data_IF_488152524430
#
_entry.id   IF_488152524430
#
_cell.length_a   1.000
_cell.length_b   1.000
_cell.length_c   1.000
_cell.angle_alpha   90.00
_cell.angle_beta   90.00
_cell.angle_gamma   90.00
#
_symmetry.space_group_name_H-M   'P 1'
#
loop_
_entity.id
_entity.type
_entity.pdbx_description
1 polymer ?
#
# COMPACT_ATOMS: atom_id res chain seq x y z
N UNK A 1 -23.42 4.26 7.55
CA UNK A 1 -21.76 4.62 7.43
C UNK A 1 -20.75 3.62 7.29
N UNK A 2 -21.23 2.67 8.15
CA UNK A 2 -20.06 1.95 7.70
C UNK A 2 -20.61 1.19 6.08
N UNK A 3 -21.71 0.21 6.28
CA UNK A 3 -22.42 -0.09 4.81
C UNK A 3 -22.27 0.39 3.60
N UNK A 4 -22.19 1.70 3.78
CA UNK A 4 -22.00 2.20 2.51
C UNK A 4 -20.47 2.19 1.93
N UNK A 5 -19.55 2.48 2.84
CA UNK A 5 -18.52 1.91 2.56
C UNK A 5 -17.92 0.46 2.24
N UNK A 6 -18.88 -0.14 2.45
CA UNK A 6 -18.57 -1.45 2.32
C UNK A 6 -18.62 -2.23 0.40
N UNK A 7 -20.33 -1.19 0.47
CA UNK A 7 -21.12 -1.16 -1.13
C UNK A 7 -19.78 -0.84 -1.88
N UNK A 8 -18.90 0.74 -1.63
CA UNK A 8 -18.34 1.35 -2.16
C UNK A 8 -17.11 0.83 -2.90
N UNK A 9 -16.63 -0.08 -1.57
CA UNK A 9 -15.42 -1.18 -1.58
C UNK A 9 -15.57 -2.42 -2.80
N UNK A 10 -16.67 -3.15 -2.30
CA UNK A 10 -17.04 -3.86 -3.54
C UNK A 10 -17.32 -3.77 -4.88
N UNK A 11 -18.28 -2.50 -5.25
CA UNK A 11 -18.27 -1.84 -6.75
C UNK A 11 -17.31 -2.17 -7.10
N UNK A 12 -15.95 -0.88 -6.80
CA UNK A 12 -14.78 -0.93 -6.96
C UNK A 12 -13.62 -1.94 -7.11
N UNK A 13 -14.06 -2.56 -6.45
CA UNK A 13 -13.46 -4.12 -6.20
C UNK A 13 -13.51 -4.91 -7.52
N UNK A 14 -15.36 -5.21 -8.01
CA UNK A 14 -15.83 -6.13 -9.39
C UNK A 14 -15.34 -4.99 -10.09
N UNK A 15 -15.47 -3.63 -10.25
CA UNK A 15 -15.45 -2.59 -11.57
C UNK A 15 -13.95 -2.75 -12.12
N UNK A 16 -12.59 -3.21 -11.22
CA UNK A 16 -11.33 -2.91 -11.43
C UNK A 16 -10.44 -4.21 -11.63
N UNK A 17 -11.21 -5.24 -11.13
CA UNK A 17 -10.40 -6.09 -11.40
C UNK A 17 -10.16 -6.59 -12.68
N UNK A 18 -11.09 -6.67 -13.42
CA UNK A 18 -10.67 -7.40 -14.92
C UNK A 18 -9.93 -6.51 -15.95
N UNK A 19 -9.80 -5.67 -14.90
CA UNK A 19 -8.51 -4.39 -15.75
C UNK A 19 -7.29 -4.98 -16.11
N UNK A 20 -6.88 -4.92 -17.67
CA UNK A 20 -5.94 -5.42 -17.85
C UNK A 20 -4.28 -4.55 -17.61
N UNK A 21 -4.02 -4.82 -15.96
CA UNK A 21 -2.97 -3.39 -15.49
C UNK A 21 -1.41 -3.94 -15.92
N UNK A 22 -0.51 -3.63 -15.88
CA UNK A 22 0.84 -3.62 -16.45
C UNK A 22 1.82 -2.80 -15.86
N UNK A 23 2.99 -2.69 -16.29
CA UNK A 23 3.88 -1.51 -15.77
C UNK A 23 3.46 -0.39 -16.60
N UNK A 24 3.27 -0.32 -17.75
CA UNK A 24 2.93 0.37 -18.46
C UNK A 24 1.34 0.42 -19.13
N UNK A 25 0.67 1.46 -19.76
CA UNK A 25 -0.62 0.71 -20.91
C UNK A 25 -1.34 1.46 -20.18
N UNK A 26 -2.93 1.23 -21.27
CA UNK A 26 -4.05 1.43 -20.63
C UNK A 26 -4.96 1.51 -19.89
N UNK A 27 -4.46 0.26 -19.53
CA UNK A 27 -5.06 -0.33 -18.26
C UNK A 27 -5.09 -0.27 -17.23
N UNK A 28 -3.56 0.82 -16.92
CA UNK A 28 -3.28 2.03 -15.77
C UNK A 28 -4.21 3.29 -15.85
N UNK A 29 -4.13 3.52 -17.09
CA UNK A 29 -4.75 5.27 -17.27
C UNK A 29 -6.21 4.90 -17.22
N UNK A 30 -7.12 4.17 -17.11
CA UNK A 30 -8.26 3.31 -17.20
C UNK A 30 -8.46 3.45 -15.73
N UNK A 31 -7.34 2.62 -14.81
CA UNK A 31 -7.80 2.23 -13.70
C UNK A 31 -7.89 3.67 -12.68
N UNK A 32 -6.46 4.31 -13.00
CA UNK A 32 -6.56 5.51 -12.35
C UNK A 32 -7.43 6.73 -12.59
N UNK A 33 -8.16 6.83 -13.99
CA UNK A 33 -9.52 7.60 -14.08
C UNK A 33 -10.65 7.21 -13.21
N UNK A 34 -10.47 5.95 -13.22
CA UNK A 34 -11.88 4.97 -12.32
C UNK A 34 -11.76 5.44 -10.68
N UNK A 35 -10.02 5.94 -10.23
CA UNK A 35 -10.60 5.90 -9.04
C UNK A 35 -9.86 7.48 -8.68
N UNK A 36 -10.63 8.66 -9.62
CA UNK A 36 -10.90 9.97 -9.64
C UNK A 36 -11.84 9.99 -8.86
N UNK A 37 -12.79 8.77 -9.56
CA UNK A 37 -14.17 9.20 -8.40
C UNK A 37 -13.93 8.85 -6.76
N UNK A 38 -13.26 8.59 -6.29
CA UNK A 38 -12.56 8.17 -5.31
C UNK A 38 -12.07 9.91 -4.31
N UNK A 39 -11.03 9.76 -5.19
CA UNK A 39 -10.10 10.77 -4.66
C UNK A 39 -9.05 11.85 -6.16
N UNK A 40 -9.25 13.14 -5.95
CA UNK A 40 -8.89 13.69 -7.39
C UNK A 40 -7.44 13.30 -8.04
N UNK A 41 -7.14 12.80 -7.86
CA UNK A 41 -5.50 11.96 -8.44
C UNK A 41 -6.07 12.87 -10.01
N UNK A 42 -4.18 13.54 -9.87
CA UNK A 42 -3.83 13.68 -11.18
C UNK A 42 -2.89 12.85 -11.67
N UNK A 43 -3.08 12.39 -13.15
CA UNK A 43 -2.19 11.37 -13.65
C UNK A 43 -1.62 12.09 -14.57
N UNK A 44 -0.54 11.54 -14.42
CA UNK A 44 1.01 12.11 -14.87
C UNK A 44 1.73 10.93 -15.29
N UNK A 45 2.56 11.27 -16.07
CA UNK A 45 3.38 10.24 -16.77
C UNK A 45 5.04 10.29 -17.42
N UNK A 46 5.40 9.46 -18.01
CA UNK A 46 7.52 9.34 -17.96
C UNK A 46 7.31 8.58 -19.23
N UNK A 47 7.68 9.20 -20.23
CA UNK A 47 8.18 8.71 -21.56
C UNK A 47 8.69 7.65 -21.06
N UNK A 48 8.31 6.61 -22.28
CA UNK A 48 9.26 5.53 -22.44
C UNK A 48 11.02 6.04 -22.82
N UNK A 49 11.74 4.74 -22.77
CA UNK A 49 13.07 5.59 -23.36
C UNK A 49 13.67 6.25 -22.01
N UNK A 50 13.00 6.71 -20.98
CA UNK A 50 13.69 8.16 -19.98
C UNK A 50 14.81 7.13 -19.31
N UNK A 51 15.74 7.49 -19.10
CA UNK A 51 16.88 7.28 -18.56
C UNK A 51 16.65 7.31 -16.94
N UNK A 52 16.63 6.52 -15.96
CA UNK A 52 16.68 6.71 -14.34
C UNK A 52 16.95 6.36 -13.51
N UNK A 53 18.36 6.94 -13.25
CA UNK A 53 19.72 6.29 -12.60
C UNK A 53 20.25 5.33 -13.70
N UNK A 54 19.99 3.66 -13.22
CA UNK A 54 20.82 2.56 -14.17
C UNK A 54 19.32 2.20 -14.72
N UNK A 55 18.26 2.84 -14.80
CA UNK A 55 17.27 2.17 -15.21
C UNK A 55 16.70 2.99 -16.47
N UNK A 56 15.87 2.41 -17.01
CA UNK A 56 15.16 3.09 -18.45
C UNK A 56 13.79 2.20 -18.25
N UNK A 57 12.78 3.43 -18.50
CA UNK A 57 11.44 3.27 -18.33
C UNK A 57 11.30 2.46 -19.57
N UNK A 58 9.82 1.55 -19.52
CA UNK A 58 9.86 0.34 -20.97
C UNK A 58 9.68 1.03 -21.68
N UNK A 59 8.94 0.14 -22.34
CA UNK A 59 7.70 0.88 -24.05
C UNK A 59 6.61 0.55 -23.33
N UNK A 60 5.62 1.67 -23.71
CA UNK A 60 4.45 1.34 -23.41
C UNK A 60 3.55 -0.12 -24.39
N UNK A 61 3.22 -0.86 -23.31
CA UNK A 61 2.62 -2.30 -23.40
C UNK A 61 1.49 -2.17 -23.35
N UNK A 62 0.67 -2.56 -24.72
CA UNK A 62 -0.51 -2.77 -24.53
C UNK A 62 -1.01 -4.30 -25.58
N UNK A 63 -2.47 -4.79 -24.98
CA UNK A 63 -2.76 -6.13 -25.71
C UNK A 63 -4.15 -6.53 -25.44
N UNK A 64 -5.17 -5.95 -27.08
CA UNK A 64 -6.02 -6.18 -27.11
C UNK A 64 -6.38 -7.53 -27.31
N UNK A 65 -5.88 -9.05 -27.57
CA UNK A 65 -6.23 -9.97 -27.68
C UNK A 65 -5.07 -10.69 -27.49
N UNK A 66 -5.59 -11.80 -26.94
CA UNK A 66 -4.25 -13.29 -26.48
C UNK A 66 -5.02 -14.46 -26.33
N UNK A 67 -4.89 -15.44 -26.88
CA UNK A 67 -5.67 -17.02 -27.20
C UNK A 67 -4.44 -17.90 -27.61
N UNK A 68 -4.71 -19.71 -27.06
CA UNK A 68 -3.88 -20.54 -27.57
C UNK A 68 -5.53 -21.07 -28.03
N UNK A 69 -5.34 -21.93 -29.28
CA UNK A 69 -6.43 -23.09 -30.06
C UNK A 69 -5.73 -24.24 -30.67
N UNK A 70 -6.06 -25.41 -30.31
CA UNK A 70 -5.95 -26.24 -31.19
C UNK A 70 -6.68 -26.03 -32.59
N UNK A 71 -6.11 -26.96 -33.60
CA UNK A 71 -6.39 -27.01 -35.39
C UNK A 71 -8.26 -26.69 -35.57
N UNK A 72 -8.90 -27.60 -34.22
CA UNK A 72 -9.75 -27.55 -34.78
C UNK A 72 -10.59 -26.59 -34.14
N UNK A 73 -10.31 -25.81 -33.93
CA UNK A 73 -10.88 -23.83 -33.35
C UNK A 73 -10.93 -23.90 -31.43
N UNK A 74 -11.15 -25.23 -30.76
CA UNK A 74 -11.10 -25.14 -29.40
C UNK A 74 -10.33 -24.19 -28.85
N UNK A 75 -10.84 -23.14 -27.90
CA UNK A 75 -9.97 -22.45 -27.22
C UNK A 75 -9.46 -22.87 -25.80
N UNK A 76 -7.87 -23.09 -26.01
CA UNK A 76 -7.73 -23.70 -24.77
C UNK A 76 -7.24 -22.87 -23.38
N UNK A 77 -6.75 -21.48 -23.56
CA UNK A 77 -6.62 -20.72 -23.01
C UNK A 77 -6.79 -19.05 -23.96
N UNK A 78 -7.53 -18.21 -22.90
CA UNK A 78 -8.06 -16.95 -23.77
C UNK A 78 -8.19 -15.91 -22.41
N UNK A 79 -7.55 -14.43 -22.69
CA UNK A 79 -7.10 -13.81 -21.73
C UNK A 79 -8.67 -13.13 -21.22
N UNK A 80 -9.33 -13.31 -22.04
CA UNK A 80 -11.09 -12.92 -22.01
C UNK A 80 -11.60 -13.11 -20.93
N UNK A 81 -10.90 -14.71 -20.56
CA UNK A 81 -11.43 -15.11 -19.29
C UNK A 81 -10.50 -14.98 -18.25
N UNK A 82 -9.22 -14.71 -18.28
CA UNK A 82 -8.43 -14.40 -17.26
C UNK A 82 -7.04 -13.48 -17.62
N UNK A 83 -6.94 -12.33 -17.16
CA UNK A 83 -6.07 -11.64 -17.74
C UNK A 83 -4.56 -12.26 -17.77
N UNK A 84 -4.57 -12.87 -16.17
CA UNK A 84 -3.05 -13.44 -16.26
C UNK A 84 -3.19 -14.70 -17.00
N UNK A 85 -3.74 -15.20 -17.65
CA UNK A 85 -3.10 -16.52 -19.05
C UNK A 85 -2.05 -15.98 -19.60
N UNK A 86 -2.01 -14.41 -20.01
CA UNK A 86 -0.64 -13.97 -20.83
C UNK A 86 0.27 -13.53 -19.78
N UNK A 87 1.43 -13.63 -20.32
CA UNK A 87 2.67 -12.88 -19.37
C UNK A 87 3.11 -11.69 -19.95
N UNK A 88 2.84 -10.90 -19.13
CA UNK A 88 2.67 -9.10 -19.04
C UNK A 88 3.87 -8.82 -20.10
N UNK A 89 3.80 -8.37 -20.68
CA UNK A 89 4.88 -7.65 -22.18
C UNK A 89 5.14 -8.38 -22.85
N UNK A 90 4.34 -9.33 -23.42
CA UNK A 90 4.74 -10.77 -24.55
C UNK A 90 4.61 -9.96 -25.68
N UNK A 91 5.36 -10.23 -26.31
CA UNK A 91 5.29 -9.75 -27.66
C UNK A 91 4.57 -10.06 -28.89
N UNK A 92 3.74 -10.04 -29.81
CA UNK A 92 2.98 -9.97 -30.94
C UNK A 92 3.36 -11.10 -31.54
N UNK A 93 2.11 -12.50 -32.04
CA UNK A 93 2.80 -13.36 -32.50
C UNK A 93 1.39 -13.83 -33.39
N UNK A 94 1.70 -14.28 -34.35
CA UNK A 94 0.24 -15.12 -35.26
C UNK A 94 0.99 -16.36 -35.54
N UNK A 95 0.96 -17.64 -35.16
CA UNK A 95 1.78 -18.62 -35.36
C UNK A 95 0.93 -20.15 -35.04
N UNK A 96 1.20 -20.98 -35.75
CA UNK A 96 0.95 -22.18 -35.63
C UNK A 96 2.56 -23.32 -35.30
N UNK A 97 2.13 -23.45 -34.12
CA UNK A 97 3.30 -24.11 -33.76
C UNK A 97 3.12 -25.69 -33.00
N UNK A 98 4.64 -26.40 -32.81
CA UNK A 98 4.50 -27.63 -32.06
C UNK A 98 4.05 -27.79 -30.75
N UNK A 99 3.29 -28.69 -30.16
CA UNK A 99 3.96 -28.80 -28.60
C UNK A 99 5.22 -28.53 -28.00
N UNK A 100 6.12 -28.86 -28.56
CA UNK A 100 7.73 -28.96 -28.27
C UNK A 100 8.27 -27.60 -28.11
N UNK A 101 7.53 -26.91 -29.16
CA UNK A 101 8.12 -25.04 -29.39
C UNK A 101 6.50 -24.43 -28.27
N UNK A 102 5.65 -24.97 -28.17
CA UNK A 102 4.57 -24.22 -27.20
C UNK A 102 5.24 -24.08 -25.67
N UNK A 103 5.54 -25.44 -25.56
CA UNK A 103 5.93 -25.91 -23.96
C UNK A 103 6.46 -25.23 -23.59
N UNK A 104 7.73 -24.51 -24.51
CA UNK A 104 8.69 -23.50 -24.11
C UNK A 104 8.51 -22.63 -23.54
N UNK A 105 7.03 -21.89 -23.91
CA UNK A 105 6.19 -20.30 -23.85
C UNK A 105 5.11 -20.86 -22.61
N UNK A 106 4.63 -21.99 -22.04
CA UNK A 106 4.30 -22.33 -21.01
C UNK A 106 4.53 -22.01 -19.81
N UNK A 107 3.40 -21.73 -18.73
CA UNK A 107 3.89 -21.50 -17.60
C UNK A 107 2.80 -21.96 -16.47
N UNK A 108 2.91 -23.13 -15.55
CA UNK A 108 2.18 -23.40 -14.81
C UNK A 108 2.88 -23.82 -13.59
N UNK A 109 2.25 -24.19 -12.41
CA UNK A 109 2.50 -24.91 -10.71
C UNK A 109 2.32 -25.91 -10.62
N UNK A 110 3.26 -26.98 -10.76
CA UNK A 110 3.06 -28.34 -10.57
C UNK A 110 2.26 -29.01 -9.15
N UNK A 111 2.60 -28.02 -8.51
CA UNK A 111 2.61 -28.13 -6.84
C UNK A 111 0.89 -28.08 -6.71
N UNK A 112 0.43 -26.62 -7.27
CA UNK A 112 -0.92 -25.64 -7.41
C UNK A 112 -1.56 -26.33 -8.70
N UNK A 113 -2.18 -27.44 -8.96
CA UNK A 113 -2.64 -27.89 -10.12
C UNK A 113 -3.31 -27.18 -10.51
N UNK A 114 -4.20 -26.45 -10.06
CA UNK A 114 -5.57 -25.67 -10.01
C UNK A 114 -5.30 -23.81 -10.43
N UNK A 115 -3.73 -23.53 -10.09
CA UNK A 115 -3.42 -22.18 -9.87
C UNK A 115 -2.99 -21.76 -11.49
N UNK A 116 -3.05 -20.58 -11.80
CA UNK A 116 -2.84 -19.92 -12.85
C UNK A 116 -1.59 -19.26 -11.99
N UNK A 117 -0.21 -19.40 -12.28
CA UNK A 117 1.11 -18.62 -11.55
C UNK A 117 0.88 -16.80 -12.54
N UNK A 118 1.22 -15.85 -12.00
CA UNK A 118 1.03 -14.83 -12.74
C UNK A 118 3.09 -14.62 -13.11
N UNK A 119 3.15 -14.35 -14.60
CA UNK A 119 4.29 -13.87 -15.13
C UNK A 119 4.72 -12.95 -15.83
N UNK A 120 5.53 -12.24 -15.48
CA UNK A 120 6.17 -10.88 -16.76
C UNK A 120 7.43 -11.34 -17.52
N UNK A 121 7.82 -10.68 -18.48
CA UNK A 121 8.89 -10.69 -19.25
C UNK A 121 9.87 -9.29 -19.13
N UNK A 122 8.87 -8.02 -18.58
CA UNK A 122 9.56 -7.00 -18.33
C UNK A 122 10.55 -6.27 -19.65
N UNK A 123 11.43 -6.30 -19.49
CA UNK A 123 12.83 -5.98 -20.41
C UNK A 123 12.95 -6.66 -21.47
N UNK A 124 12.95 -8.67 -21.72
CA UNK A 124 13.21 -9.30 -22.69
C UNK A 124 12.00 -9.21 -23.25
N UNK A 125 12.49 -9.36 -24.89
CA UNK A 125 11.37 -9.27 -26.27
C UNK A 125 11.31 -11.34 -25.83
N UNK A 126 10.02 -11.42 -25.60
CA UNK A 126 9.36 -12.74 -25.51
C UNK A 126 8.07 -13.06 -25.29
N UNK A 127 7.40 -13.88 -25.48
CA UNK A 127 5.78 -14.06 -25.27
C UNK A 127 5.82 -15.75 -24.48
N UNK A 128 4.54 -15.94 -24.00
CA UNK A 128 4.36 -16.53 -23.44
C UNK A 128 2.90 -16.75 -22.59
N UNK A 129 2.50 -17.95 -22.01
CA UNK A 129 1.09 -17.86 -21.75
C UNK A 129 1.09 -18.75 -20.21
N UNK A 130 0.24 -18.18 -19.20
CA UNK A 130 0.24 -19.05 -17.94
C UNK A 130 -1.45 -19.91 -18.14
N UNK A 131 -0.99 -21.09 -17.42
CA UNK A 131 -1.88 -22.03 -17.48
C UNK A 131 -1.91 -22.82 -16.14
N UNK A 132 -3.53 -23.59 -16.04
CA UNK A 132 -3.29 -24.42 -14.48
C UNK A 132 -2.54 -25.70 -15.30
N UNK A 133 -2.00 -26.27 -14.38
CA UNK A 133 -1.21 -27.61 -14.54
C UNK A 133 -2.67 -28.86 -14.98
N UNK A 134 -3.87 -28.39 -14.60
CA UNK A 134 -4.71 -28.93 -14.72
C UNK A 134 -4.85 -29.07 -16.39
N UNK A 135 -5.37 -27.59 -16.92
CA UNK A 135 -5.49 -27.50 -18.18
C UNK A 135 -4.14 -27.89 -18.94
N UNK A 136 -2.84 -27.50 -18.73
CA UNK A 136 -1.62 -28.13 -19.19
C UNK A 136 -1.54 -29.59 -19.62
N UNK A 137 -1.96 -30.47 -18.92
CA UNK A 137 -2.46 -31.72 -18.52
C UNK A 137 -3.39 -32.54 -19.76
N UNK A 138 -4.38 -31.57 -20.05
CA UNK A 138 -5.08 -31.87 -21.08
C UNK A 138 -4.83 -31.69 -22.91
N UNK A 139 -3.26 -31.14 -22.75
CA UNK A 139 -2.98 -30.45 -24.31
C UNK A 139 -2.19 -32.13 -24.81
N UNK A 140 -2.65 -32.40 -25.79
CA UNK A 140 -2.02 -33.36 -26.86
C UNK A 140 -0.87 -32.78 -27.08
N UNK A 141 0.41 -34.05 -27.13
CA UNK A 141 1.43 -33.67 -27.20
C UNK A 141 2.26 -34.00 -28.38
N UNK A 142 0.69 -34.46 -29.75
CA UNK A 142 1.28 -34.87 -31.09
C UNK A 142 0.30 -33.68 -31.89
N UNK A 143 -0.24 -32.76 -31.25
CA UNK A 143 -1.02 -31.74 -31.90
C UNK A 143 -0.41 -30.36 -32.13
N UNK A 144 -0.55 -29.73 -33.11
CA UNK A 144 -0.25 -28.36 -33.17
C UNK A 144 -1.00 -27.53 -32.60
N UNK A 145 -0.71 -26.08 -32.52
CA UNK A 145 -1.41 -25.00 -31.67
C UNK A 145 -1.42 -23.82 -32.55
N UNK A 146 -2.69 -23.34 -32.32
CA UNK A 146 -2.50 -21.57 -32.67
C UNK A 146 -2.16 -20.75 -31.77
N UNK A 147 -1.24 -19.93 -31.64
CA UNK A 147 -0.81 -19.06 -30.75
C UNK A 147 -1.16 -17.93 -31.35
N UNK A 148 -2.08 -17.01 -30.48
CA UNK A 148 -2.06 -15.58 -31.30
C UNK A 148 -1.87 -14.74 -29.94
N UNK A 149 -1.27 -13.87 -30.62
CA UNK A 149 -0.74 -12.61 -29.17
C UNK A 149 -0.96 -11.16 -30.09
N UNK A 150 -2.38 -10.53 -29.92
CA UNK A 150 -2.06 -8.87 -30.95
C UNK A 150 -1.96 -8.24 -29.66
N UNK A 151 -0.65 -8.05 -29.60
CA UNK A 151 0.40 -7.05 -28.24
C UNK A 151 1.20 -5.76 -29.44
N UNK A 152 1.25 -4.51 -28.31
CA UNK A 152 2.02 -3.76 -28.98
C UNK A 152 3.00 -3.08 -27.97
N UNK A 153 4.14 -2.65 -28.49
CA UNK A 153 5.21 -2.06 -27.26
C UNK A 153 5.51 -0.97 -28.24
N UNK A 154 5.61 -0.10 -27.84
CA UNK A 154 5.48 1.29 -28.22
C UNK A 154 6.31 2.04 -27.47
N UNK A 155 7.73 2.42 -28.22
CA UNK A 155 9.18 3.28 -27.54
C UNK A 155 8.64 4.73 -27.93
N UNK A 156 7.57 4.78 -28.23
CA UNK A 156 7.33 6.59 -28.07
C UNK A 156 6.08 6.88 -26.83
N UNK A 157 6.00 5.48 -26.52
CA UNK A 157 4.80 6.09 -25.24
C UNK A 157 5.16 6.05 -24.03
N UNK A 158 4.24 6.44 -23.22
CA UNK A 158 4.36 6.57 -21.57
C UNK A 158 4.10 5.39 -20.85
N UNK A 159 4.80 6.17 -19.56
CA UNK A 159 4.57 4.92 -18.09
C UNK A 159 3.53 6.15 -17.09
N UNK A 160 2.27 5.39 -17.16
CA UNK A 160 1.44 6.47 -16.24
C UNK A 160 1.07 6.17 -14.98
N UNK A 161 1.24 7.34 -14.31
CA UNK A 161 1.14 6.90 -12.47
C UNK A 161 -0.09 7.93 -12.31
N UNK A 162 -0.55 7.96 -11.03
CA UNK A 162 -1.37 8.46 -10.53
C UNK A 162 -0.75 9.88 -9.03
N UNK A 163 -0.71 10.95 -8.64
CA UNK A 163 0.10 11.75 -7.74
C UNK A 163 -1.04 12.18 -7.12
N UNK A 164 -1.31 12.54 -5.57
CA UNK A 164 -2.24 13.93 -5.01
C UNK A 164 -1.34 13.83 -4.08
N UNK A 165 -1.09 15.62 -3.76
CA UNK A 165 -1.13 15.97 -2.93
C UNK A 165 -1.55 17.14 -1.81
N UNK A 166 -1.72 16.37 -0.60
CA UNK A 166 -2.67 17.59 0.12
C UNK A 166 -1.38 18.02 1.08
N UNK A 167 -1.78 20.03 1.18
CA UNK A 167 -0.80 20.54 1.42
C UNK A 167 -1.59 20.44 3.29
N UNK A 168 -0.30 20.72 4.44
CA UNK A 168 -0.61 20.39 5.77
C UNK A 168 0.08 21.65 6.22
N UNK A 169 0.03 22.10 7.75
CA UNK A 169 0.87 23.26 8.54
C UNK A 169 2.38 23.19 8.22
N UNK A 170 3.05 22.08 8.01
CA UNK A 170 4.28 21.62 7.89
C UNK A 170 4.55 21.67 6.53
N UNK A 171 5.73 21.85 6.04
CA UNK A 171 6.64 21.13 4.86
C UNK A 171 6.86 19.99 4.69
N UNK A 172 6.96 19.50 5.98
CA UNK A 172 7.38 17.74 6.63
C UNK A 172 6.50 17.15 5.62
N UNK A 173 6.28 15.99 4.96
CA UNK A 173 5.89 15.13 3.96
C UNK A 173 5.57 14.06 4.51
N UNK A 174 4.58 12.88 4.96
CA UNK A 174 4.46 11.86 4.83
C UNK A 174 4.12 11.18 3.41
N UNK A 175 4.60 9.89 2.73
CA UNK A 175 4.42 9.54 1.82
C UNK A 175 3.62 8.28 1.91
N UNK A 176 2.54 8.23 1.24
CA UNK A 176 1.95 6.86 0.80
C UNK A 176 2.11 6.37 -0.84
N UNK A 177 2.16 5.45 -0.92
CA UNK A 177 2.32 4.50 -2.06
C UNK A 177 1.66 3.30 -2.05
N UNK A 178 1.38 3.13 -3.45
CA UNK A 178 0.47 1.97 -3.69
C UNK A 178 0.92 1.83 -4.96
N UNK A 179 1.42 0.14 -5.40
CA UNK A 179 1.42 0.14 -6.92
C UNK A 179 0.23 -0.28 -7.81
N UNK A 180 0.55 -0.37 -9.13
CA UNK A 180 -0.80 -0.03 -10.00
C UNK A 180 -0.56 -1.50 -10.98
N UNK A 181 0.36 -1.61 -10.97
CA UNK A 181 0.96 -2.73 -12.23
C UNK A 181 0.26 -4.10 -12.07
N UNK A 182 -0.45 -4.66 -11.55
CA UNK A 182 -0.88 -5.94 -11.18
C UNK A 182 -2.22 -6.07 -11.81
N UNK A 183 -2.29 -7.07 -12.70
CA UNK A 183 -3.36 -7.54 -13.26
C UNK A 183 -4.21 -8.61 -12.64
N UNK A 184 -5.67 -8.51 -12.33
CA UNK A 184 -6.36 -9.47 -11.69
C UNK A 184 -6.17 -10.24 -10.69
N UNK A 185 -5.22 -9.40 -9.85
CA UNK A 185 -5.11 -10.23 -8.28
C UNK A 185 -5.67 -8.90 -7.28
N UNK A 186 -6.20 -9.65 -6.26
CA UNK A 186 -7.02 -8.97 -5.61
C UNK A 186 -6.57 -8.37 -4.86
N UNK A 187 -6.10 -8.94 -3.42
CA UNK A 187 -5.19 -8.80 -2.64
C UNK A 187 -3.71 -7.97 -3.23
N UNK A 188 -2.65 -8.58 -3.76
CA UNK A 188 -1.64 -8.06 -4.59
C UNK A 188 -1.88 -7.20 -6.00
N UNK A 189 -2.22 -6.26 -6.17
CA UNK A 189 -2.49 -5.27 -5.04
C UNK A 189 -3.82 -4.31 -5.54
N UNK A 190 -4.70 -5.20 -5.82
CA UNK A 190 -6.22 -3.88 -6.01
C UNK A 190 -6.48 -3.45 -5.04
N UNK A 191 -6.01 -4.06 -3.83
CA UNK A 191 -6.73 -3.88 -2.39
C UNK A 191 -5.89 -2.64 -1.64
N UNK A 192 -4.78 -2.79 -1.99
CA UNK A 192 -3.93 -1.70 -1.71
C UNK A 192 -4.38 -0.41 -2.16
N UNK A 193 -4.83 -0.24 -3.93
CA UNK A 193 -4.94 0.66 -4.61
C UNK A 193 -6.16 1.37 -4.05
N UNK A 194 -7.03 0.78 -3.29
CA UNK A 194 -8.43 1.33 -3.21
C UNK A 194 -8.55 1.62 -2.00
N UNK A 195 -7.71 0.90 -0.73
CA UNK A 195 -7.43 1.36 0.57
C UNK A 195 -6.60 2.55 0.18
N UNK A 196 -5.66 2.67 -0.64
CA UNK A 196 -4.81 4.18 -0.71
C UNK A 196 -5.98 5.35 -1.02
N UNK A 197 -6.74 5.03 -1.70
CA UNK A 197 -7.70 6.18 -2.03
C UNK A 197 -8.71 6.71 -1.27
N UNK A 198 -9.40 5.51 -0.44
CA UNK A 198 -10.05 6.04 0.71
C UNK A 198 -9.51 6.95 2.08
N UNK A 199 -8.18 6.29 1.85
CA UNK A 199 -7.28 6.79 2.72
C UNK A 199 -6.83 8.69 3.08
N UNK A 200 -7.13 8.46 1.92
CA UNK A 200 -6.54 9.73 1.18
C UNK A 200 -7.65 10.41 1.13
N UNK A 201 -8.63 10.11 0.57
CA UNK A 201 -10.07 10.71 0.77
C UNK A 201 -10.67 11.20 2.29
N UNK A 202 -9.80 9.96 3.20
CA UNK A 202 -10.35 10.98 4.80
C UNK A 202 -9.11 11.90 5.40
N UNK A 203 -7.90 11.60 4.59
CA UNK A 203 -7.04 12.78 5.09
C UNK A 203 -7.08 14.10 4.75
N UNK A 204 -8.41 14.41 3.04
CA UNK A 204 -8.67 15.37 2.70
C UNK A 204 -9.53 16.55 3.28
N UNK A 205 -10.31 15.75 3.87
CA UNK A 205 -11.30 15.72 5.29
C UNK A 205 -10.56 16.77 6.49
N UNK A 206 -9.61 16.45 6.44
CA UNK A 206 -8.44 16.69 7.92
C UNK A 206 -8.14 17.96 8.36
N UNK A 207 -7.41 18.49 9.32
CA UNK A 207 -6.85 19.75 8.95
C UNK A 207 -5.34 18.92 9.85
N UNK A 208 -4.44 18.69 8.67
CA UNK A 208 -3.11 18.23 8.84
C UNK A 208 -2.53 18.88 9.30
N UNK A 209 -1.21 18.15 10.11
CA UNK A 209 0.13 19.32 10.74
C UNK A 209 1.03 19.11 9.30
N UNK A 210 1.13 17.20 8.98
CA UNK A 210 2.18 17.37 7.86
C UNK A 210 1.06 17.34 6.43
N UNK A 211 1.76 17.81 5.31
CA UNK A 211 1.41 17.60 4.48
C UNK A 211 1.60 15.88 3.96
N UNK A 212 0.90 15.33 3.21
CA UNK A 212 0.63 14.15 2.86
C UNK A 212 1.02 14.19 1.17
N UNK A 213 1.62 13.05 0.20
CA UNK A 213 1.88 12.45 -0.71
C UNK A 213 1.22 11.03 -0.98
N UNK A 214 0.29 11.23 -2.15
CA UNK A 214 -0.22 9.39 -2.66
C UNK A 214 0.40 9.45 -3.99
N UNK A 215 1.18 8.29 -4.51
CA UNK A 215 1.77 7.92 -5.30
C UNK A 215 0.84 6.40 -5.65
N UNK A 216 0.08 6.20 -6.57
CA UNK A 216 -0.40 5.17 -7.27
C UNK A 216 0.64 4.83 -8.67
N UNK A 217 1.58 3.82 -8.42
CA UNK A 217 2.32 3.99 -9.72
C UNK A 217 2.82 2.34 -9.50
N UNK A 218 3.44 2.20 -10.68
CA UNK A 218 3.98 1.16 -11.19
C UNK A 218 5.17 0.52 -10.47
N UNK A 219 5.32 -0.43 -9.63
CA UNK A 219 6.01 -1.33 -8.60
C UNK A 219 7.04 -1.09 -9.64
N UNK A 220 8.39 -0.34 -8.53
CA UNK A 220 9.75 -0.66 -8.99
C UNK A 220 10.40 0.48 -9.69
N UNK A 221 10.26 0.25 -10.87
CA UNK A 221 10.06 1.34 -12.45
C UNK A 221 9.76 2.67 -11.84
N UNK A 222 8.69 2.64 -11.20
CA UNK A 222 7.38 3.96 -11.32
C UNK A 222 8.05 4.49 -9.96
N UNK A 223 8.61 4.24 -8.77
CA UNK A 223 9.10 4.56 -7.36
C UNK A 223 10.55 5.06 -8.00
N UNK A 224 11.62 4.19 -8.44
CA UNK A 224 12.89 4.65 -8.94
C UNK A 224 12.61 6.31 -10.03
N UNK A 225 11.42 6.23 -10.98
CA UNK A 225 11.40 7.11 -11.56
C UNK A 225 11.06 8.44 -11.22
N UNK A 226 10.08 8.25 -10.39
CA UNK A 226 9.60 9.34 -9.16
C UNK A 226 10.89 10.27 -8.19
N UNK A 227 11.73 9.42 -7.72
CA UNK A 227 12.57 9.27 -6.92
C UNK A 227 13.63 10.06 -7.94
N UNK A 228 14.16 9.78 -8.71
CA UNK A 228 14.81 10.64 -10.03
C UNK A 228 14.27 11.80 -10.19
N UNK A 229 12.63 12.48 -10.26
CA UNK A 229 12.38 13.41 -11.12
C UNK A 229 11.66 14.34 -10.10
N UNK A 230 12.14 13.79 -8.56
CA UNK A 230 11.58 14.74 -7.80
C UNK A 230 11.91 14.89 -6.29
N UNK A 231 12.17 15.89 -5.72
CA UNK A 231 12.78 16.16 -4.28
C UNK A 231 12.58 15.60 -3.26
N UNK A 232 13.20 15.26 -2.99
CA UNK A 232 12.55 14.16 -1.37
C UNK A 232 13.57 14.75 -0.05
N UNK A 233 13.78 15.87 0.00
CA UNK A 233 14.00 16.45 1.66
C UNK A 233 13.02 16.32 2.45
N UNK A 234 11.84 17.27 2.26
CA UNK A 234 10.98 17.40 3.03
C UNK A 234 10.43 16.20 3.37
N UNK A 235 10.64 14.81 2.82
CA UNK A 235 9.95 13.74 3.51
C UNK A 235 10.56 13.13 4.10
N UNK A 236 9.60 12.92 5.16
CA UNK A 236 10.19 12.75 6.88
C UNK A 236 10.12 10.59 6.59
N UNK A 237 8.78 10.69 6.20
CA UNK A 237 9.06 8.85 6.50
C UNK A 237 7.74 8.95 5.62
N UNK A 238 7.03 6.98 5.33
CA UNK A 238 5.64 7.04 4.54
C UNK A 238 5.62 5.88 4.79
N UNK A 239 4.30 5.30 3.93
CA UNK A 239 3.58 4.22 4.39
C UNK A 239 3.64 3.51 2.41
N UNK A 240 3.97 2.34 2.35
CA UNK A 240 3.71 1.71 1.53
C UNK A 240 2.44 0.84 1.48
N UNK A 241 1.37 0.88 0.92
CA UNK A 241 -0.02 0.41 1.10
C UNK A 241 -0.06 -0.86 -0.05
N UNK A 242 0.11 -1.99 0.24
CA UNK A 242 -0.12 -3.39 -0.53
C UNK A 242 -0.90 -4.38 0.23
N UNK A 243 -1.23 -5.35 -0.05
CA UNK A 243 -2.05 -6.85 0.53
C UNK A 243 -2.86 -6.82 1.84
N UNK A 244 -3.84 -5.91 2.05
CA UNK A 244 -4.73 -5.61 2.79
C UNK A 244 -5.85 -5.95 3.12
N UNK A 245 -6.45 -6.85 2.13
CA UNK A 245 -7.73 -7.48 2.26
C UNK A 245 -7.56 -9.08 2.55
N UNK A 246 -6.69 -9.50 2.61
CA UNK A 246 -6.33 -11.39 2.49
C UNK A 246 -7.34 -11.73 4.03
N UNK A 247 -7.23 -13.00 4.38
CA UNK A 247 -8.41 -13.70 5.47
C UNK A 247 -6.90 -13.30 6.67
N UNK A 248 -6.08 -13.51 6.19
CA UNK A 248 -4.84 -13.71 7.39
C UNK A 248 -4.79 -12.85 8.92
N UNK A 249 -4.03 -12.61 9.39
CA UNK A 249 -3.79 -11.35 11.01
C UNK A 249 -3.38 -10.17 10.15
N UNK A 250 -3.40 -9.03 11.00
CA UNK A 250 -2.56 -7.53 10.39
C UNK A 250 -1.41 -8.34 10.35
N UNK A 251 -0.53 -7.56 9.76
CA UNK A 251 0.77 -7.49 9.61
C UNK A 251 1.48 -6.43 9.94
N UNK A 252 2.76 -5.85 10.50
CA UNK A 252 3.69 -4.90 10.19
C UNK A 252 4.70 -5.30 9.71
N UNK A 253 5.08 -4.97 8.35
CA UNK A 253 6.85 -4.86 8.10
C UNK A 253 7.23 -3.38 8.25
N UNK A 254 8.46 -3.35 9.52
CA UNK A 254 9.20 -2.43 10.26
C UNK A 254 9.79 -1.57 8.76
N UNK A 255 10.02 -0.69 9.03
CA UNK A 255 10.98 0.68 8.30
C UNK A 255 12.13 -0.12 8.73
N UNK A 256 13.27 0.28 8.18
CA UNK A 256 14.44 0.15 7.61
C UNK A 256 15.22 0.21 9.39
N UNK A 257 14.95 1.57 9.86
CA UNK A 257 15.54 1.81 10.71
C UNK A 257 15.01 1.01 12.09
N UNK A 258 13.54 0.66 12.40
CA UNK A 258 12.88 -0.04 13.10
C UNK A 258 12.32 0.50 13.90
N UNK A 259 12.84 1.42 14.38
CA UNK A 259 12.48 2.36 15.93
C UNK A 259 12.08 3.76 15.34
N UNK A 260 11.68 3.85 13.92
CA UNK A 260 11.22 5.25 13.51
C UNK A 260 9.62 5.96 13.97
N UNK A 261 9.46 6.77 13.78
CA UNK A 261 8.30 7.41 14.46
C UNK A 261 7.10 6.76 13.88
N UNK A 262 7.34 5.98 12.48
CA UNK A 262 6.52 5.75 11.11
C UNK A 262 5.98 4.21 12.44
N UNK A 263 7.45 3.52 12.62
CA UNK A 263 7.29 2.57 13.69
C UNK A 263 6.23 2.49 14.83
N UNK A 264 6.66 3.43 15.66
CA UNK A 264 5.51 3.85 16.55
C UNK A 264 4.48 3.67 16.53
N UNK A 265 3.85 4.69 15.47
CA UNK A 265 2.58 4.61 14.92
C UNK A 265 1.59 3.73 14.91
N UNK A 266 2.22 3.16 13.79
CA UNK A 266 1.91 1.40 13.67
C UNK A 266 1.90 0.53 14.31
N UNK A 267 2.67 0.48 15.30
CA UNK A 267 2.43 -0.54 16.58
C UNK A 267 1.62 0.08 17.22
N UNK A 268 1.24 1.44 17.81
CA UNK A 268 0.18 1.64 18.82
C UNK A 268 -0.56 1.71 17.92
N UNK A 269 -1.18 1.59 16.82
CA UNK A 269 -2.64 1.49 16.17
C UNK A 269 -3.04 0.55 15.95
N UNK A 270 -1.99 -1.05 16.02
CA UNK A 270 -1.93 -2.64 15.65
C UNK A 270 -2.28 -2.75 16.94
N UNK A 271 -1.91 -2.47 18.44
CA UNK A 271 -1.94 -2.50 19.64
C UNK A 271 -1.59 -3.82 19.85
N UNK A 272 -1.55 -4.76 20.00
CA UNK A 272 -0.57 -6.66 20.55
C UNK A 272 -1.49 -7.41 19.11
N UNK A 273 -2.41 -7.50 18.19
CA UNK A 273 -2.70 -9.04 17.96
C UNK A 273 -2.32 -8.64 16.44
N UNK A 274 -1.11 -8.35 15.69
CA UNK A 274 -0.44 -8.54 14.79
C UNK A 274 0.92 -8.91 14.80
N UNK A 275 0.98 -9.73 13.83
CA UNK A 275 2.43 -10.22 13.29
C UNK A 275 3.44 -9.06 12.54
N UNK A 276 4.65 -9.08 13.70
CA UNK A 276 5.83 -8.00 13.44
C UNK A 276 6.84 -8.84 12.23
N UNK A 277 6.84 -8.22 11.55
CA UNK A 277 8.53 -8.33 10.09
C UNK A 277 9.72 -7.80 9.94
N UNK A 278 10.36 -8.50 10.03
CA UNK A 278 11.39 -7.19 9.62
C UNK A 278 11.45 -6.33 8.43
N UNK A 279 12.23 -5.61 8.64
CA UNK A 279 13.24 -4.91 7.52
C UNK A 279 13.72 -5.77 6.27
N UNK A 280 13.39 -5.87 5.04
CA UNK A 280 14.13 -6.96 4.18
C UNK A 280 14.10 -5.93 2.86
N UNK A 281 15.40 -6.04 2.10
CA UNK A 281 15.56 -5.24 0.85
C UNK A 281 14.49 -6.48 -0.51
N UNK A 282 13.63 -6.96 -0.19
CA UNK A 282 13.00 -7.81 -0.92
C UNK A 282 11.84 -7.36 -0.58
N UNK A 283 10.62 -7.32 -1.34
CA UNK A 283 9.43 -7.12 -2.16
C UNK A 283 8.89 -5.89 -2.48
N UNK A 284 8.18 -5.06 -1.73
CA UNK A 284 7.79 -3.76 -2.64
C UNK A 284 8.59 -2.64 -2.48
N UNK A 285 7.82 -1.26 -2.77
CA UNK A 285 8.70 -0.16 -2.98
C UNK A 285 9.29 0.58 -2.04
N UNK A 286 9.15 0.07 -0.69
CA UNK A 286 9.48 0.64 0.45
C UNK A 286 11.66 0.38 0.19
N UNK A 287 12.12 -0.68 -0.71
CA UNK A 287 13.00 -0.76 -0.78
C UNK A 287 13.79 -0.06 -1.81
N UNK A 288 12.69 0.82 -2.56
CA UNK A 288 13.53 2.07 -3.91
C UNK A 288 13.21 3.52 -2.52
N UNK A 289 12.66 3.08 -1.97
CA UNK A 289 12.12 4.78 -1.07
C UNK A 289 13.61 5.10 0.07
N UNK A 290 13.87 3.80 0.66
CA UNK A 290 14.70 3.70 1.99
C UNK A 290 16.43 3.31 1.30
N UNK A 291 16.12 3.27 -0.28
CA UNK A 291 17.85 3.18 -0.91
C UNK A 291 18.50 3.99 -0.45
N UNK A 292 20.05 3.67 0.04
CA UNK A 292 21.01 4.46 0.30
C UNK A 292 21.25 6.19 0.25
N UNK A 293 20.57 6.41 -0.90
CA UNK A 293 20.48 7.76 -1.62
C UNK A 293 19.30 8.26 -0.61
N UNK A 294 18.54 7.74 -0.40
CA UNK A 294 17.00 8.46 -0.22
C UNK A 294 17.06 8.16 1.67
N UNK A 295 17.46 7.12 1.72
CA UNK A 295 16.92 6.79 3.10
C UNK A 295 15.30 7.12 4.03
N UNK A 296 14.78 7.20 3.20
CA UNK A 296 13.31 7.39 3.64
C UNK A 296 12.93 6.42 4.89
N UNK A 297 12.58 6.62 6.15
CA UNK A 297 12.01 5.48 6.31
C UNK A 297 10.40 5.17 5.88
N UNK A 298 10.31 3.89 5.44
CA UNK A 298 9.24 3.29 4.96
C UNK A 298 8.69 2.28 5.68
N UNK A 299 7.00 2.13 6.54
CA UNK A 299 6.33 0.90 7.32
C UNK A 299 5.64 0.72 6.16
N UNK A 300 5.06 -0.64 6.47
CA UNK A 300 3.95 -1.26 5.83
C UNK A 300 2.87 -1.86 6.71
N UNK A 301 1.21 -2.13 6.49
CA UNK A 301 0.57 -2.65 7.32
C UNK A 301 -0.10 -3.64 6.17
N UNK A 302 -0.10 -4.44 6.57
CA UNK A 302 -0.26 -5.88 5.47
C UNK A 302 -1.37 -6.49 6.04
N UNK A 303 -2.57 -7.12 5.56
CA UNK A 303 -3.33 -8.38 6.01
C UNK A 303 -3.28 -9.32 4.81
N UNK A 304 -2.82 -10.42 4.98
CA UNK A 304 -2.03 -11.47 4.36
C UNK A 304 -0.68 -10.61 3.46
N UNK A 305 0.40 -10.93 4.40
CA UNK A 305 1.51 -10.11 3.68
C UNK A 305 2.12 -11.07 2.19
N UNK A 306 2.59 -10.31 1.48
CA UNK A 306 3.22 -10.46 0.29
C UNK A 306 4.19 -12.10 0.58
N UNK A 307 4.14 -12.99 -0.32
CA UNK A 307 4.89 -14.28 0.02
C UNK A 307 4.89 -15.23 0.83
N UNK A 308 4.06 -14.71 1.69
CA UNK A 308 3.15 -15.33 3.23
C UNK A 308 1.72 -16.03 3.38
N UNK A 309 1.51 -16.10 1.77
CA UNK A 309 -0.15 -16.72 1.18
C UNK A 309 0.32 -17.36 0.09
N UNK A 310 -0.59 -18.45 0.11
CA UNK A 310 -0.52 -19.65 -1.08
C UNK A 310 -1.19 -18.98 -2.37
N UNK A 311 -2.32 -17.85 -2.01
CA UNK A 311 -2.64 -17.71 -3.17
C UNK A 311 -1.83 -16.34 -4.02
N UNK A 312 -0.52 -15.87 -3.38
CA UNK A 312 0.22 -15.37 -4.01
C UNK A 312 1.02 -15.25 -5.01
N UNK A 313 0.22 -14.24 -6.29
CA UNK A 313 0.43 -14.18 -7.51
C UNK A 313 0.59 -15.52 -8.55
N UNK A 314 -0.58 -15.60 -8.23
CA UNK A 314 -1.69 -17.03 -8.84
C UNK A 314 -2.80 -16.12 -9.11
N UNK A 315 -3.91 -16.82 -10.22
CA UNK A 315 -5.24 -17.03 -10.10
C UNK A 315 -6.04 -16.76 -9.10
N UNK A 316 -5.89 -17.37 -7.81
CA UNK A 316 -6.18 -17.80 -6.80
C UNK A 316 -6.12 -16.54 -5.77
N UNK A 317 -5.54 -15.87 -5.92
CA UNK A 317 -5.39 -14.03 -5.44
C UNK A 317 -6.95 -13.13 -5.87
N UNK A 318 -8.01 -13.90 -5.83
CA UNK A 318 -9.22 -13.16 -6.67
C UNK A 318 -10.02 -12.48 -5.79
N UNK A 319 -11.11 -12.25 -6.18
CA UNK A 319 -12.07 -12.06 -5.50
C UNK A 319 -12.82 -12.25 -3.65
N UNK A 320 -12.92 -13.66 -4.24
CA UNK A 320 -12.86 -14.70 -3.59
C UNK A 320 -12.10 -14.89 -2.71
N UNK A 321 -10.92 -14.61 -2.23
CA UNK A 321 -9.72 -14.51 -1.38
C UNK A 321 -9.81 -13.39 -0.50
N UNK A 322 -10.65 -12.16 -0.87
CA UNK A 322 -10.29 -11.34 -0.26
C UNK A 322 -11.71 -10.52 0.22
N UNK A 323 -11.58 -9.77 1.35
CA UNK A 323 -12.84 -9.28 1.73
C UNK A 323 -12.93 -7.26 2.05
N UNK A 324 -14.13 -6.82 1.57
CA UNK A 324 -14.42 -5.73 1.90
C UNK A 324 -14.30 -5.18 3.27
N UNK A 325 -14.55 -6.02 3.83
CA UNK A 325 -14.63 -6.14 5.73
C UNK A 325 -13.10 -5.94 6.01
N UNK A 326 -12.66 -7.04 5.46
CA UNK A 326 -11.42 -7.10 5.66
C UNK A 326 -10.22 -5.70 5.33
N UNK A 327 -10.24 -5.22 3.99
CA UNK A 327 -10.08 -3.90 3.45
C UNK A 327 -10.49 -2.96 4.65
N UNK A 328 -11.71 -2.74 4.95
CA UNK A 328 -11.98 -1.53 6.19
C UNK A 328 -11.48 -1.94 7.16
N UNK A 329 -11.16 -2.90 7.69
CA UNK A 329 -10.11 -3.13 9.34
C UNK A 329 -8.83 -2.32 9.01
N UNK A 330 -7.91 -2.93 7.79
CA UNK A 330 -7.43 -2.07 7.35
C UNK A 330 -7.06 -0.31 7.29
N UNK A 331 -8.09 -0.17 6.65
CA UNK A 331 -7.95 1.03 6.28
C UNK A 331 -8.28 1.99 8.11
N UNK A 332 -9.06 1.32 9.05
CA UNK A 332 -9.17 1.90 10.04
C UNK A 332 -7.72 1.86 10.44
N UNK A 333 -6.96 0.61 10.43
CA UNK A 333 -5.48 0.21 11.01
C UNK A 333 -4.43 2.02 10.97
N UNK A 334 -4.46 2.04 9.41
CA UNK A 334 -3.64 3.62 8.59
C UNK A 334 -4.32 4.45 9.29
N UNK A 335 -5.32 4.38 9.06
CA UNK A 335 -6.24 6.03 9.64
C UNK A 335 -5.78 6.62 11.13
N UNK A 336 -5.78 5.56 12.13
CA UNK A 336 -5.12 5.45 13.58
C UNK A 336 -3.81 5.53 13.59
N UNK A 337 -2.92 4.72 12.39
CA UNK A 337 -1.82 5.21 11.77
C UNK A 337 -1.48 6.87 11.82
N UNK A 338 -2.45 7.31 11.20
CA UNK A 338 -1.80 8.72 10.57
C UNK A 338 -3.06 9.37 11.81
N UNK A 339 -3.63 9.21 12.67
CA UNK A 339 -3.71 10.00 13.85
C UNK A 339 -2.87 10.13 15.11
N UNK A 340 -2.16 9.09 15.31
CA UNK A 340 -1.40 8.83 16.15
C UNK A 340 0.47 9.66 15.96
N UNK A 341 0.72 9.70 14.45
CA UNK A 341 1.82 10.68 13.79
C UNK A 341 1.38 12.02 13.84
N UNK A 342 -0.05 12.25 13.39
CA UNK A 342 0.08 13.67 13.63
C UNK A 342 -0.47 14.18 15.03
N UNK A 343 -0.70 13.65 16.24
CA UNK A 343 -0.53 13.57 17.55
C UNK A 343 1.02 13.93 18.04
N UNK A 344 1.83 13.30 16.95
CA UNK A 344 3.10 13.06 17.74
C UNK A 344 3.91 14.42 17.32
N UNK A 345 3.78 15.90 17.92
CA UNK A 345 4.43 16.90 18.19
C UNK A 345 5.14 17.32 18.87
N UNK A 346 5.80 18.10 19.05
CA UNK A 346 6.90 18.62 20.36
C UNK A 346 5.77 19.85 20.79
N UNK A 347 5.15 19.75 22.09
CA UNK A 347 4.12 20.97 22.77
C UNK A 347 5.37 21.10 23.81
N UNK A 348 4.76 22.52 23.98
CA UNK A 348 5.13 23.28 25.30
C UNK A 348 4.09 23.73 25.94
N UNK A 349 4.72 23.60 27.60
CA UNK A 349 3.86 24.48 28.55
C UNK A 349 3.57 26.09 28.10
N UNK A 350 2.88 26.48 28.54
CA UNK A 350 2.47 28.12 28.97
C UNK A 350 3.24 28.55 29.93
N UNK A 351 3.27 27.70 31.09
CA UNK A 351 4.61 27.83 32.12
C UNK A 351 5.14 27.08 32.30
N UNK A 352 6.31 27.52 32.63
CA UNK A 352 8.01 26.15 32.48
C UNK A 352 8.04 25.95 34.14
N UNK A 353 7.89 26.80 35.49
CA UNK A 353 7.74 26.73 36.16
C UNK A 353 7.02 25.49 37.48
N UNK A 354 7.44 24.73 37.89
CA UNK A 354 6.65 23.89 39.03
C UNK A 354 5.35 23.32 37.93
N UNK A 355 4.43 22.37 38.61
CA UNK A 355 3.88 22.01 38.21
C UNK A 355 2.19 22.77 38.39
N UNK A 356 1.26 22.60 37.04
CA UNK A 356 0.19 23.19 37.37
C UNK A 356 -0.97 23.38 38.42
N UNK A 357 -1.61 24.13 38.69
CA UNK A 357 -2.63 24.01 39.81
C UNK A 357 -4.00 23.01 38.78
N UNK A 358 -3.58 21.89 39.17
CA UNK A 358 -4.52 21.35 38.82
C UNK A 358 -5.98 21.29 39.11
N UNK A 359 -6.37 21.64 40.45
CA UNK A 359 -7.27 22.30 41.30
C UNK A 359 -8.22 23.27 40.59
N UNK A 360 -7.56 24.07 39.38
CA UNK A 360 -8.08 24.27 38.98
C UNK A 360 -9.11 24.27 37.51
N UNK A 361 -9.09 22.67 37.56
CA UNK A 361 -9.40 22.13 36.65
C UNK A 361 -10.64 21.36 36.88
N UNK A 362 -11.67 21.89 36.80
CA UNK A 362 -13.28 21.38 37.11
C UNK A 362 -13.54 19.99 36.73
N UNK A 363 -13.52 18.94 37.27
CA UNK A 363 -14.06 17.73 37.57
C UNK A 363 -13.01 16.91 36.75
N UNK A 364 -11.51 16.88 37.41
CA UNK A 364 -10.57 16.48 36.53
C UNK A 364 -9.61 16.23 37.80
N UNK A 365 -9.04 16.96 39.12
CA UNK A 365 -9.23 17.01 40.29
C UNK A 365 -9.86 16.78 41.23
N UNK A 366 -9.99 15.65 41.86
CA UNK A 366 -10.52 15.33 43.04
C UNK A 366 -10.48 16.41 43.92
N UNK A 367 -11.44 16.39 44.57
CA UNK A 367 -11.88 18.05 45.68
C UNK A 367 -11.21 17.53 47.06
N UNK A 368 -10.96 16.28 47.32
CA UNK A 368 -10.40 16.06 48.71
C UNK A 368 -8.83 15.29 48.32
N UNK A 369 -8.12 16.22 48.43
CA UNK A 369 -6.59 15.40 48.33
C UNK A 369 -6.14 13.78 49.32
N UNK A 370 -4.94 13.59 49.23
CA UNK A 370 -4.52 12.83 49.82
C UNK A 370 -5.22 11.08 49.79
N UNK A 371 -5.74 10.81 48.46
CA UNK A 371 -5.45 9.35 47.90
C UNK A 371 -4.57 8.99 47.57
N UNK A 372 -4.52 7.91 48.62
CA UNK A 372 -3.10 6.91 48.12
C UNK A 372 -3.17 5.47 47.69
N UNK A 373 -3.28 6.23 46.11
CA UNK A 373 -3.20 4.61 45.43
C UNK A 373 -1.70 4.96 44.42
N UNK A 374 -0.81 4.33 45.04
CA UNK A 374 0.57 4.16 44.23
C UNK A 374 0.27 3.39 42.74
N UNK A 375 -0.53 2.77 42.73
CA UNK A 375 -0.60 2.13 41.08
C UNK A 375 -1.15 1.65 40.38
N UNK A 376 -1.99 2.83 40.18
CA UNK A 376 -3.39 3.00 39.40
C UNK A 376 -2.41 3.97 38.23
N UNK A 377 -1.38 2.65 37.57
CA UNK A 377 -0.92 3.21 35.97
C UNK A 377 -1.88 3.13 35.60
N UNK A 378 -2.35 4.41 34.53
CA UNK A 378 -3.32 4.45 33.34
C UNK A 378 -4.41 5.67 33.96
N UNK A 379 -4.22 6.21 34.71
CA UNK A 379 -5.06 7.52 35.06
C UNK A 379 -5.06 8.63 34.61
N UNK A 380 -5.75 8.99 34.29
CA UNK A 380 -6.03 10.37 33.27
C UNK A 380 -5.19 11.76 34.08
N UNK A 381 -4.65 11.72 35.75
CA UNK A 381 -4.22 12.25 36.41
C UNK A 381 -2.73 12.01 35.93
N UNK A 382 -2.21 10.74 35.93
CA UNK A 382 -1.07 10.57 35.59
C UNK A 382 -0.22 10.97 34.28
N UNK A 383 -1.30 10.83 33.50
CA UNK A 383 -0.85 11.34 31.77
C UNK A 383 -0.81 12.44 32.24
N UNK A 384 -1.37 13.91 32.84
CA UNK A 384 -1.67 14.94 32.63
C UNK A 384 -0.52 15.46 33.65
N UNK A 385 -0.04 14.70 34.67
CA UNK A 385 1.52 14.75 35.49
C UNK A 385 2.76 14.48 34.08
N UNK A 386 2.70 13.35 33.86
CA UNK A 386 3.56 13.53 32.69
C UNK A 386 3.85 14.12 31.61
N UNK A 387 2.79 14.65 30.97
CA UNK A 387 2.00 15.91 29.91
C UNK A 387 3.21 17.40 30.37
N UNK A 388 2.91 17.48 31.35
CA UNK A 388 2.87 18.59 32.68
C UNK A 388 4.68 18.56 32.60
N UNK A 389 5.18 17.59 33.05
CA UNK A 389 6.78 17.71 32.94
C UNK A 389 7.63 17.29 31.57
N UNK A 390 6.71 16.67 31.13
CA UNK A 390 7.30 16.40 29.39
C UNK A 390 7.25 17.63 28.49
N UNK A 391 6.02 18.16 28.55
CA UNK A 391 5.94 18.93 27.51
C UNK A 391 6.91 20.51 27.84
N UNK A 392 8.11 19.96 27.24
CA UNK A 392 9.10 21.32 27.44
C UNK A 392 9.64 21.99 25.84
N UNK A 393 9.08 21.95 25.04
CA UNK A 393 9.27 22.07 23.69
C UNK A 393 10.37 21.31 22.89
N UNK A 394 10.77 20.27 23.66
CA UNK A 394 12.22 19.53 23.28
C UNK A 394 11.72 18.00 22.90
N UNK A 395 10.71 17.38 23.28
CA UNK A 395 9.94 16.01 24.13
C UNK A 395 9.02 16.15 23.27
N UNK A 396 8.93 14.77 21.79
CA UNK A 396 7.56 14.72 21.00
C UNK A 396 6.47 13.99 22.22
N UNK A 397 5.49 14.01 21.80
CA UNK A 397 4.36 13.11 22.35
C UNK A 397 4.81 11.55 22.57
N UNK A 398 5.54 10.98 21.56
CA UNK A 398 6.26 9.67 21.67
C UNK A 398 7.07 9.48 22.88
N UNK A 399 8.08 10.18 22.83
CA UNK A 399 9.34 10.66 23.78
C UNK A 399 8.55 10.60 25.56
N UNK A 400 7.47 11.09 25.51
CA UNK A 400 6.91 11.36 26.55
C UNK A 400 6.32 9.69 26.80
N UNK A 401 5.65 9.15 26.17
CA UNK A 401 4.98 7.88 26.16
C UNK A 401 6.49 6.58 26.43
N UNK A 402 7.02 7.32 25.51
CA UNK A 402 8.67 6.17 26.41
C UNK A 402 9.00 6.53 27.59
N UNK A 403 8.97 7.61 28.44
CA UNK A 403 9.18 7.83 29.28
C UNK A 403 8.32 7.45 30.49
N UNK A 404 6.91 7.22 30.09
CA UNK A 404 6.13 7.58 31.04
C UNK A 404 5.18 5.64 30.62
N UNK A 405 5.83 4.96 29.90
CA UNK A 405 4.83 3.88 29.27
C UNK A 405 3.42 4.00 30.09
N UNK A 406 2.96 5.13 29.70
CA UNK A 406 1.27 5.11 29.64
C UNK A 406 1.28 4.91 27.96
N UNK A 407 -0.69 4.20 28.13
CA UNK A 407 -1.29 4.14 27.00
C UNK A 407 -1.08 5.39 25.96
N UNK A 408 -0.97 5.60 24.79
CA UNK A 408 -0.55 6.79 23.98
C UNK A 408 -2.08 7.39 23.97
N UNK A 409 -3.22 6.56 24.00
CA UNK A 409 -4.58 7.20 24.03
C UNK A 409 -4.74 8.13 25.14
N UNK A 410 -4.46 7.55 26.58
CA UNK A 410 -4.38 8.32 28.06
C UNK A 410 -3.72 9.80 27.67
N UNK A 411 -2.36 9.40 26.92
CA UNK A 411 -1.87 10.99 26.84
C UNK A 411 -2.28 11.85 25.76
N UNK A 412 -2.90 11.73 24.98
CA UNK A 412 -3.23 11.93 23.95
C UNK A 412 -4.59 12.63 24.28
N UNK A 413 -5.59 12.11 24.78
CA UNK A 413 -6.84 12.19 25.41
C UNK A 413 -6.45 13.62 26.36
N UNK A 414 -5.89 13.54 27.70
CA UNK A 414 -4.88 14.20 28.52
C UNK A 414 -4.42 15.48 28.03
N UNK A 415 -3.41 15.14 26.89
CA UNK A 415 -3.18 16.43 25.72
C UNK A 415 -4.30 17.51 25.39
N UNK A 416 -5.51 17.16 24.86
CA UNK A 416 -6.71 17.58 24.65
C UNK A 416 -7.24 18.52 25.83
N UNK A 417 -7.50 18.15 26.78
CA UNK A 417 -7.87 18.54 28.02
C UNK A 417 -6.75 19.70 28.50
N UNK A 418 -5.46 19.19 28.35
CA UNK A 418 -4.47 20.67 28.81
C UNK A 418 -4.82 21.62 27.81
N UNK A 419 -4.77 21.42 26.21
CA UNK A 419 -4.77 22.50 25.50
C UNK A 419 -5.97 23.61 25.22
N UNK A 420 -7.01 22.68 25.44
CA UNK A 420 -8.83 22.81 25.53
C UNK A 420 -8.30 24.19 26.92
N UNK A 421 -7.58 23.69 28.10
CA UNK A 421 -7.71 24.91 29.22
C UNK A 421 -6.18 25.99 29.21
N UNK A 422 -5.57 25.88 27.62
CA UNK A 422 -4.75 26.62 27.75
C UNK A 422 -3.42 26.56 28.09
N UNK A 423 -3.27 25.45 28.94
CA UNK A 423 -1.82 25.33 29.38
C UNK A 423 -1.03 24.53 28.90
N UNK A 424 -1.24 23.85 27.66
CA UNK A 424 0.06 23.13 26.64
C UNK A 424 -0.59 23.92 25.63
N UNK A 425 0.54 24.22 24.81
CA UNK A 425 0.39 25.05 23.48
C UNK A 425 0.77 24.14 22.26
#
# INVERSE_FOLDING_TARGET
>A
LEDNILKQIDFYLKTLYPINRSITGKGNEKTLQILQDICPLKIKNISSGTKVFDWTVPPEWNVNKAYIKDLEGNIIVDIKNLNIHLVSYSTPIDKIVSFDELDKHLFYLKEKPEAIPYRTSYYKRNWGFCLSYNQYKKLDKNKKYHVYIDSTLNDKGKMVYGELYKKGKSKKEILISSYICHPSLANDNLSGLLLSCFLFKTLSQMNTYYSYRLLLIPETIGAIAWLHQNPTKNIKGGLVISCVAGPGPLGYKKTYLGNHEIDKAIKYALNKNYIEYKFEPIGSDERQYSSPAFKIPIGTITKSKYYEYDEYHTSLDNLNFISSKNLLKSLNAYIKTIHYLESNKKYKRKFNQCEFMLSKLNNIYPDTGGTISPKNKGNILDAISWLSFGCDGNNSLFDIQEMSNLPIDDLIYSLNILQKNKLIL
#
